data_IF_469232049312
#
_entry.id   IF_469232049312
#
_cell.length_a   1.000
_cell.length_b   1.000
_cell.length_c   1.000
_cell.angle_alpha   90.00
_cell.angle_beta   90.00
_cell.angle_gamma   90.00
#
_symmetry.space_group_name_H-M   'P 1'
#
loop_
_entity.id
_entity.type
_entity.pdbx_description
1 polymer ?
#
# COMPACT_ATOMS: atom_id res chain seq x y z
N UNK A 1 24.57 5.62 60.38
CA UNK A 1 23.20 4.96 59.88
C UNK A 1 22.54 3.75 61.06
N UNK A 2 23.47 3.40 61.89
CA UNK A 2 23.17 3.23 63.14
C UNK A 2 22.32 3.31 64.39
N UNK A 3 22.40 5.06 64.13
CA UNK A 3 21.55 6.06 64.88
C UNK A 3 19.80 5.77 65.19
N UNK A 4 19.86 5.96 63.56
CA UNK A 4 18.45 6.03 62.96
C UNK A 4 17.61 4.55 63.04
N UNK A 5 18.08 3.41 63.08
CA UNK A 5 17.26 2.00 63.12
C UNK A 5 17.30 1.59 64.70
N UNK A 6 17.80 1.92 65.31
CA UNK A 6 17.61 1.95 67.19
C UNK A 6 16.38 2.41 67.57
N UNK A 7 16.07 3.55 66.51
CA UNK A 7 14.66 4.74 66.59
C UNK A 7 13.37 3.70 66.26
N UNK A 8 13.93 3.47 65.19
CA UNK A 8 12.87 2.22 64.77
C UNK A 8 12.62 0.81 64.77
N UNK A 9 12.94 0.37 65.97
CA UNK A 9 13.13 -1.04 66.48
C UNK A 9 13.66 -2.21 65.19
N UNK A 10 14.27 -1.84 64.42
CA UNK A 10 14.29 -2.06 62.85
C UNK A 10 16.07 -3.00 63.36
N UNK A 11 16.18 -4.25 63.26
CA UNK A 11 17.24 -4.97 62.94
C UNK A 11 17.82 -4.62 61.87
N UNK A 12 19.92 -4.22 61.96
CA UNK A 12 20.30 -3.79 60.74
C UNK A 12 20.64 -4.79 59.82
N UNK A 13 20.49 -6.11 60.25
CA UNK A 13 20.65 -7.95 59.05
C UNK A 13 18.96 -7.34 58.34
N UNK A 14 17.66 -7.02 58.58
CA UNK A 14 16.44 -6.61 58.38
C UNK A 14 16.92 -6.04 56.90
N UNK A 15 17.20 -4.72 57.04
CA UNK A 15 17.75 -3.75 56.51
C UNK A 15 18.58 -4.27 54.71
N UNK A 16 19.42 -4.80 55.54
CA UNK A 16 20.42 -5.55 54.34
C UNK A 16 19.40 -6.75 54.03
N UNK A 17 18.65 -7.31 54.23
CA UNK A 17 17.66 -8.52 53.74
C UNK A 17 16.82 -7.78 52.51
N UNK A 18 16.66 -6.61 53.27
CA UNK A 18 15.37 -5.76 52.05
C UNK A 18 16.01 -4.59 51.03
N UNK A 19 17.46 -4.51 51.51
CA UNK A 19 17.95 -3.98 50.15
C UNK A 19 18.76 -5.00 49.01
N UNK A 20 18.87 -5.64 49.42
CA UNK A 20 19.53 -7.36 48.64
C UNK A 20 18.62 -8.20 48.17
N UNK A 21 16.96 -8.26 48.84
CA UNK A 21 15.63 -8.39 48.02
C UNK A 21 15.48 -7.28 46.91
N UNK A 22 15.33 -6.43 47.51
CA UNK A 22 14.68 -5.17 46.32
C UNK A 22 15.92 -5.02 45.49
N UNK A 23 17.10 -5.60 45.52
CA UNK A 23 18.07 -5.32 44.33
C UNK A 23 17.99 -6.53 43.23
N UNK A 24 18.39 -7.80 43.90
CA UNK A 24 17.66 -8.66 42.94
C UNK A 24 16.46 -8.75 42.30
N UNK A 25 15.13 -8.38 42.88
CA UNK A 25 13.81 -7.80 42.27
C UNK A 25 14.36 -7.20 41.03
N UNK A 26 14.86 -6.14 41.31
CA UNK A 26 15.64 -4.99 40.12
C UNK A 26 16.23 -5.82 38.98
N UNK A 27 17.14 -6.25 39.16
CA UNK A 27 17.84 -7.19 38.39
C UNK A 27 17.52 -8.42 37.92
N UNK A 28 16.31 -8.93 38.73
CA UNK A 28 15.68 -9.96 37.84
C UNK A 28 14.84 -9.16 36.90
N UNK A 29 13.73 -8.49 37.23
CA UNK A 29 13.15 -7.93 36.03
C UNK A 29 13.82 -7.21 35.32
N UNK A 30 15.00 -6.81 34.80
CA UNK A 30 16.26 -6.15 34.04
C UNK A 30 16.52 -7.30 32.64
N UNK A 31 17.17 -8.46 33.03
CA UNK A 31 17.33 -9.96 33.11
C UNK A 31 15.89 -10.56 31.95
N UNK A 32 15.00 -10.05 32.64
CA UNK A 32 13.28 -10.77 32.30
C UNK A 32 12.66 -9.74 30.85
N UNK A 33 13.35 -8.93 31.19
CA UNK A 33 13.18 -7.28 30.16
C UNK A 33 13.97 -8.22 29.24
N UNK A 34 15.20 -8.16 29.39
CA UNK A 34 15.95 -8.25 28.43
C UNK A 34 16.32 -9.58 27.48
N UNK A 35 15.56 -10.70 27.64
CA UNK A 35 14.95 -11.97 27.72
C UNK A 35 13.52 -11.98 26.84
N UNK A 36 12.93 -10.90 27.46
CA UNK A 36 11.77 -10.83 26.12
C UNK A 36 12.40 -9.70 24.75
N UNK A 37 12.81 -8.87 25.08
CA UNK A 37 13.32 -8.30 24.22
C UNK A 37 13.91 -9.03 22.89
N UNK A 38 14.98 -9.86 23.39
CA UNK A 38 14.89 -11.26 22.51
C UNK A 38 14.71 -12.25 21.83
N UNK A 39 13.67 -12.89 23.10
CA UNK A 39 12.31 -13.57 22.26
C UNK A 39 11.44 -12.88 21.06
N UNK A 40 11.72 -11.35 21.23
CA UNK A 40 10.68 -10.58 20.49
C UNK A 40 11.58 -10.12 19.10
N UNK A 41 12.52 -10.05 19.42
CA UNK A 41 13.60 -10.01 18.18
C UNK A 41 13.73 -11.03 17.28
N UNK A 42 14.13 -12.49 18.43
CA UNK A 42 14.36 -13.62 17.46
C UNK A 42 12.92 -13.92 16.71
N UNK A 43 11.94 -13.96 17.53
CA UNK A 43 11.07 -14.21 16.61
C UNK A 43 10.51 -13.70 15.48
N UNK A 44 10.81 -12.31 15.31
CA UNK A 44 10.94 -11.50 13.93
C UNK A 44 12.05 -12.02 12.95
N UNK A 45 13.10 -12.60 13.52
CA UNK A 45 13.88 -13.16 12.62
C UNK A 45 13.28 -14.86 11.67
N UNK A 46 12.72 -15.40 12.69
CA UNK A 46 12.24 -16.41 12.43
C UNK A 46 10.78 -16.37 11.54
N UNK A 47 10.16 -15.61 11.48
CA UNK A 47 9.02 -14.88 10.89
C UNK A 47 9.81 -14.27 9.46
N UNK A 48 10.48 -13.70 9.13
CA UNK A 48 11.36 -13.05 7.96
C UNK A 48 11.86 -14.41 7.66
N UNK A 49 13.07 -15.46 8.19
CA UNK A 49 13.32 -16.56 8.03
C UNK A 49 11.80 -17.21 6.65
N UNK A 50 10.88 -17.52 7.37
CA UNK A 50 10.01 -18.55 6.95
C UNK A 50 9.38 -17.78 5.57
N UNK A 51 9.46 -16.18 5.49
CA UNK A 51 8.49 -15.84 4.65
C UNK A 51 9.42 -15.73 3.37
N UNK A 52 10.84 -15.79 3.36
CA UNK A 52 11.68 -16.25 2.74
C UNK A 52 11.60 -17.36 1.82
N UNK A 53 11.36 -18.06 2.99
CA UNK A 53 11.71 -19.88 2.51
C UNK A 53 10.18 -20.18 1.88
N UNK A 54 9.12 -19.14 2.10
CA UNK A 54 8.07 -19.24 1.52
C UNK A 54 7.96 -18.47 -0.07
N UNK A 55 8.25 -17.62 -0.21
CA UNK A 55 9.47 -17.09 -1.41
C UNK A 55 9.32 -17.91 -2.43
N UNK A 56 10.65 -18.81 -1.58
CA UNK A 56 11.83 -19.00 -2.76
C UNK A 56 11.05 -20.78 -2.95
N UNK A 57 10.34 -20.84 -2.26
CA UNK A 57 9.38 -22.17 -3.21
C UNK A 57 8.11 -21.78 -3.85
N UNK A 58 7.81 -20.87 -3.69
CA UNK A 58 6.87 -20.09 -4.77
C UNK A 58 7.60 -19.42 -6.01
N UNK A 59 9.19 -18.97 -6.16
CA UNK A 59 9.55 -18.54 -6.76
C UNK A 59 10.78 -19.20 -7.74
N UNK A 60 10.86 -19.97 -7.36
CA UNK A 60 12.21 -21.41 -8.24
C UNK A 60 12.44 -20.69 -9.20
N UNK A 61 11.91 -20.63 -10.37
CA UNK A 61 12.03 -20.60 -11.46
C UNK A 61 12.40 -19.06 -11.82
N UNK A 62 11.57 -18.17 -11.60
CA UNK A 62 11.83 -17.18 -11.76
C UNK A 62 13.08 -16.54 -11.25
N UNK A 63 13.84 -16.67 -10.73
CA UNK A 63 15.35 -16.47 -10.30
C UNK A 63 16.37 -16.75 -11.43
N UNK A 64 15.95 -17.30 -12.48
CA UNK A 64 16.82 -17.61 -13.45
C UNK A 64 16.45 -16.52 -14.75
N UNK A 65 15.49 -16.74 -14.21
CA UNK A 65 14.62 -15.25 -15.42
C UNK A 65 15.13 -13.43 -15.30
N UNK A 66 14.60 -13.41 -16.80
CA UNK A 66 14.83 -11.74 -17.11
C UNK A 66 14.22 -10.84 -15.41
N UNK A 67 14.85 -9.64 -15.33
CA UNK A 67 14.18 -8.48 -14.46
C UNK A 67 12.90 -8.53 -14.75
N UNK A 68 12.29 -8.46 -15.93
CA UNK A 68 10.90 -8.40 -16.02
C UNK A 68 9.97 -9.38 -15.50
N UNK A 69 10.30 -10.67 -15.60
CA UNK A 69 9.73 -11.48 -14.76
C UNK A 69 9.48 -11.57 -13.43
N UNK A 70 10.57 -11.08 -12.91
CA UNK A 70 11.30 -11.56 -11.48
C UNK A 70 10.02 -10.17 -10.44
N UNK A 71 9.93 -8.91 -11.58
CA UNK A 71 8.93 -8.14 -11.28
C UNK A 71 7.29 -7.67 -11.70
N UNK A 72 6.79 -9.24 -12.27
CA UNK A 72 6.13 -9.88 -12.50
C UNK A 72 5.52 -10.40 -11.15
N UNK A 73 6.76 -11.42 -10.74
CA UNK A 73 6.35 -11.78 -9.73
C UNK A 73 6.06 -11.24 -8.25
N UNK A 74 6.87 -10.04 -8.14
CA UNK A 74 6.32 -9.23 -7.19
C UNK A 74 5.30 -8.48 -7.43
N UNK A 75 4.59 -8.35 -8.39
CA UNK A 75 3.42 -7.84 -8.78
C UNK A 75 2.53 -8.73 -7.86
N UNK A 76 2.58 -9.83 -8.51
CA UNK A 76 1.02 -11.25 -8.24
C UNK A 76 1.27 -10.77 -7.10
N UNK A 77 2.32 -11.37 -6.10
CA UNK A 77 2.50 -12.15 -4.82
C UNK A 77 3.08 -10.51 -3.43
N UNK A 78 2.66 -9.19 -4.00
CA UNK A 78 2.90 -8.01 -3.20
C UNK A 78 1.98 -8.27 -1.80
N UNK A 79 0.52 -9.20 -1.83
CA UNK A 79 -0.36 -9.10 -1.22
C UNK A 79 0.08 -9.66 -0.02
N UNK A 80 1.08 -10.74 -0.63
CA UNK A 80 0.82 -11.86 0.44
C UNK A 80 2.10 -11.65 1.60
N UNK A 81 3.26 -11.41 0.73
CA UNK A 81 4.94 -10.99 0.95
C UNK A 81 5.07 -10.10 1.36
N UNK A 82 6.10 -9.37 2.00
CA UNK A 82 6.83 -8.31 2.04
C UNK A 82 8.06 -7.91 1.06
N UNK A 83 7.44 -6.73 0.05
CA UNK A 83 8.30 -6.27 -1.04
C UNK A 83 9.92 -6.45 -0.59
N UNK A 84 10.29 -6.29 0.90
CA UNK A 84 11.62 -6.62 0.88
C UNK A 84 11.90 -7.76 1.20
N UNK A 85 11.43 -8.92 1.18
CA UNK A 85 11.29 -10.23 1.55
C UNK A 85 11.42 -10.70 -0.03
N UNK A 86 10.57 -9.91 -0.93
CA UNK A 86 10.57 -10.83 -2.42
C UNK A 86 12.13 -10.08 -2.83
N UNK A 87 12.24 -9.20 -3.33
CA UNK A 87 13.70 -8.80 -3.32
C UNK A 87 14.72 -9.22 -2.98
N UNK A 88 15.06 -9.45 -2.00
CA UNK A 88 15.88 -10.11 -1.29
C UNK A 88 15.74 -11.20 -1.95
N UNK A 89 14.82 -12.30 -1.84
CA UNK A 89 15.03 -13.56 -2.42
C UNK A 89 15.03 -13.78 -3.84
N UNK A 90 14.66 -12.68 -4.95
CA UNK A 90 15.20 -12.55 -6.48
C UNK A 90 16.66 -11.80 -6.63
N UNK A 91 17.32 -11.58 -5.56
CA UNK A 91 18.06 -10.57 -6.20
C UNK A 91 18.17 -9.45 -6.94
N UNK A 92 16.89 -8.75 -6.36
CA UNK A 92 16.84 -7.33 -7.24
C UNK A 92 16.64 -6.40 -5.76
N UNK A 93 17.17 -5.05 -6.34
CA UNK A 93 17.31 -3.46 -6.07
C UNK A 93 16.15 -3.11 -5.41
N UNK A 94 15.77 -2.85 -4.32
CA UNK A 94 14.23 -2.69 -3.65
C UNK A 94 13.76 -1.23 -4.57
N UNK A 95 14.91 -0.03 -4.67
CA UNK A 95 14.18 0.72 -5.51
C UNK A 95 14.54 0.61 -6.62
N UNK A 96 14.72 0.03 -7.72
CA UNK A 96 14.51 -0.16 -8.76
C UNK A 96 12.71 -0.40 -9.56
N UNK A 97 12.38 -1.76 -8.35
CA UNK A 97 10.74 -1.81 -8.40
C UNK A 97 10.15 -0.45 -8.43
N UNK A 98 10.12 0.25 -6.99
CA UNK A 98 9.76 1.14 -7.11
C UNK A 98 9.49 2.51 -8.40
N UNK A 99 10.94 2.49 -8.79
CA UNK A 99 11.22 3.35 -9.79
C UNK A 99 10.18 3.01 -11.00
N UNK A 100 10.27 1.81 -11.52
CA UNK A 100 9.62 0.88 -12.59
C UNK A 100 8.21 1.71 -12.22
N UNK A 101 7.55 1.01 -10.78
CA UNK A 101 6.59 1.54 -10.45
C UNK A 101 5.83 2.90 -10.92
N UNK A 102 6.45 3.50 -10.69
CA UNK A 102 6.31 4.88 -11.05
C UNK A 102 6.31 5.43 -12.17
N UNK A 103 7.57 4.89 -12.76
CA UNK A 103 7.41 5.46 -14.33
C UNK A 103 6.67 4.40 -15.09
N UNK A 104 6.26 3.39 -14.67
CA UNK A 104 4.82 2.78 -15.70
C UNK A 104 3.07 3.62 -15.17
N UNK A 105 3.34 3.88 -13.51
CA UNK A 105 2.38 5.10 -13.71
C UNK A 105 2.49 6.46 -14.46
N UNK A 106 3.16 6.99 -14.55
CA UNK A 106 3.76 8.24 -15.31
C UNK A 106 2.93 8.24 -16.88
N UNK A 107 3.48 7.01 -17.40
CA UNK A 107 3.05 6.39 -19.01
C UNK A 107 1.90 6.29 -18.56
N UNK A 108 1.02 5.43 -17.84
CA UNK A 108 0.04 5.07 -18.03
C UNK A 108 -1.08 6.65 -17.91
N UNK A 109 -0.57 7.63 -16.58
CA UNK A 109 -1.41 8.61 -16.60
C UNK A 109 -1.24 9.77 -17.62
N UNK A 110 -0.22 9.73 -18.57
CA UNK A 110 -0.54 10.64 -20.20
C UNK A 110 -1.08 9.65 -20.93
N UNK A 111 -1.40 8.41 -21.25
CA UNK A 111 -1.97 7.55 -22.31
C UNK A 111 -3.37 8.16 -21.95
N UNK A 112 -3.87 7.77 -20.97
CA UNK A 112 -5.30 8.26 -20.34
C UNK A 112 -5.61 9.33 -20.16
N UNK A 113 -4.81 10.47 -20.08
CA UNK A 113 -5.06 11.92 -20.32
C UNK A 113 -5.34 12.16 -21.97
N UNK A 114 -4.41 11.72 -22.78
CA UNK A 114 -4.11 11.75 -24.08
C UNK A 114 -5.24 11.40 -24.65
N UNK A 115 -5.84 10.16 -24.36
CA UNK A 115 -7.30 9.59 -24.72
C UNK A 115 -8.71 10.22 -24.19
N UNK A 116 -8.60 10.87 -22.86
CA UNK A 116 -9.63 11.32 -22.54
C UNK A 116 -9.40 13.40 -23.27
N UNK A 117 -8.68 13.76 -23.48
CA UNK A 117 -8.60 14.78 -24.52
C UNK A 117 -9.16 14.59 -25.30
N UNK A 118 -8.71 13.36 -26.01
CA UNK A 118 -9.21 12.81 -27.83
C UNK A 118 -10.82 13.35 -27.63
N UNK A 119 -11.36 12.40 -26.24
CA UNK A 119 -12.24 12.70 -26.29
C UNK A 119 -13.15 13.06 -26.21
N UNK A 120 -12.74 14.54 -26.17
CA UNK A 120 -13.20 15.70 -25.55
C UNK A 120 -13.69 16.20 -24.15
N UNK A 121 -13.47 15.15 -23.68
CA UNK A 121 -13.54 14.78 -21.95
C UNK A 121 -14.90 14.11 -21.66
N UNK A 122 -15.65 13.68 -22.99
CA UNK A 122 -17.04 13.01 -22.47
C UNK A 122 -16.97 11.75 -21.93
N UNK A 123 -15.95 11.00 -22.20
CA UNK A 123 -15.50 9.57 -21.73
C UNK A 123 -15.36 9.19 -20.32
N UNK A 124 -15.84 8.46 -19.66
CA UNK A 124 -15.58 7.75 -18.62
C UNK A 124 -14.97 6.73 -18.51
N UNK A 125 -14.36 5.76 -17.22
CA UNK A 125 -13.66 4.95 -17.11
C UNK A 125 -14.15 3.52 -18.39
N UNK A 126 -15.62 3.38 -18.22
CA UNK A 126 -16.08 1.81 -19.68
C UNK A 126 -15.35 2.67 -20.86
N UNK A 127 -16.04 3.43 -21.21
CA UNK A 127 -15.81 4.26 -22.81
C UNK A 127 -13.97 4.04 -23.20
N UNK A 128 -13.57 4.53 -22.10
CA UNK A 128 -12.15 4.90 -22.23
C UNK A 128 -11.21 3.65 -22.28
N UNK A 129 -11.81 2.82 -21.26
CA UNK A 129 -11.03 1.68 -21.37
C UNK A 129 -11.48 0.62 -22.54
N UNK A 130 -12.00 1.10 -23.41
CA UNK A 130 -12.50 0.39 -24.79
C UNK A 130 -11.76 1.11 -25.81
N UNK A 131 -11.75 2.67 -25.85
CA UNK A 131 -11.06 3.10 -26.52
C UNK A 131 -9.71 2.89 -26.59
N UNK A 132 -8.85 2.54 -25.59
CA UNK A 132 -7.61 2.35 -25.59
C UNK A 132 -7.54 0.40 -25.70
N UNK A 133 -7.93 -0.30 -25.91
CA UNK A 133 -8.24 -1.77 -25.90
C UNK A 133 -8.17 -1.65 -27.74
N UNK A 134 -8.85 -0.73 -28.32
CA UNK A 134 -8.92 0.06 -29.72
C UNK A 134 -8.00 0.00 -30.47
N UNK A 135 -6.96 0.78 -29.27
CA UNK A 135 -5.28 1.35 -29.69
C UNK A 135 -4.74 0.50 -29.64
N UNK A 136 -4.87 -0.62 -28.93
CA UNK A 136 -4.15 -1.82 -29.00
C UNK A 136 -3.33 -1.70 -27.34
N UNK A 137 -3.50 -0.83 -26.70
CA UNK A 137 -3.22 -0.72 -25.30
C UNK A 137 -4.39 -1.39 -24.35
N UNK A 138 -3.78 -2.35 -23.74
CA UNK A 138 -4.67 -3.37 -22.77
C UNK A 138 -4.26 -2.79 -21.61
N UNK A 139 -5.08 -2.46 -20.62
CA UNK A 139 -5.54 -1.74 -19.40
C UNK A 139 -6.70 -1.94 -18.55
N UNK A 140 -6.35 -2.64 -17.21
CA UNK A 140 -7.24 -2.90 -16.74
C UNK A 140 -7.97 -1.78 -16.18
N UNK A 141 -9.66 -2.00 -16.61
CA UNK A 141 -10.57 -0.62 -15.87
C UNK A 141 -10.21 -0.25 -14.67
N UNK A 142 -9.88 -0.78 -13.33
CA UNK A 142 -9.56 -0.11 -12.19
C UNK A 142 -8.17 0.80 -12.39
N UNK A 143 -6.90 0.28 -13.78
CA UNK A 143 -6.11 1.23 -13.63
C UNK A 143 -6.29 2.48 -14.62
N UNK A 144 -7.44 2.30 -15.33
CA UNK A 144 -7.60 3.80 -16.30
C UNK A 144 -8.58 4.34 -14.77
N UNK A 145 -9.42 3.95 -14.15
CA UNK A 145 -10.10 4.70 -13.13
C UNK A 145 -9.31 5.49 -12.07
N UNK A 146 -8.18 4.79 -11.44
CA UNK A 146 -7.19 4.94 -10.47
C UNK A 146 -6.30 6.04 -10.73
N UNK A 147 -6.10 6.18 -12.52
CA UNK A 147 -5.10 7.08 -13.24
C UNK A 147 -6.48 8.65 -12.93
N UNK A 148 -7.66 8.18 -13.58
CA UNK A 148 -8.60 9.20 -14.00
C UNK A 148 -8.93 10.09 -12.71
N UNK A 149 -8.47 9.28 -11.20
CA UNK A 149 -8.64 9.79 -9.78
C UNK A 149 -7.14 10.95 -9.52
N UNK A 150 -6.42 10.04 -9.77
CA UNK A 150 -5.60 10.71 -9.45
C UNK A 150 -4.90 12.17 -9.91
N UNK A 151 -5.26 12.01 -11.41
CA UNK A 151 -5.32 13.18 -12.61
C UNK A 151 -6.08 14.24 -12.03
N UNK A 152 -7.53 14.13 -11.17
CA UNK A 152 -8.56 15.03 -11.06
C UNK A 152 -9.31 15.02 -12.01
N UNK A 153 -9.27 13.92 -13.29
CA UNK A 153 -9.98 14.15 -14.18
C UNK A 153 -11.41 13.53 -14.38
N UNK A 154 -12.25 14.44 -14.85
CA UNK A 154 -13.84 13.83 -14.18
C UNK A 154 -14.22 14.18 -15.82
N UNK A 155 -15.34 12.96 -16.41
CA UNK A 155 -16.39 12.87 -17.51
C UNK A 155 -17.29 14.25 -17.28
N UNK A 156 -17.26 14.88 -18.64
CA UNK A 156 -18.20 16.15 -18.59
C UNK A 156 -19.10 15.58 -18.65
N UNK A 157 -20.38 15.89 -18.32
CA UNK A 157 -22.12 15.69 -18.24
C UNK A 157 -22.84 16.06 -19.53
N UNK A 158 -23.26 15.40 -20.64
CA UNK A 158 -24.37 16.23 -21.30
C UNK A 158 -24.81 17.73 -20.82
N UNK A 159 -25.01 18.35 -21.42
CA UNK A 159 -26.58 20.12 -20.61
C UNK A 159 -27.05 18.90 -20.41
N UNK A 160 -28.13 19.19 -19.73
CA UNK A 160 -29.79 18.61 -19.74
C UNK A 160 -30.02 19.80 -21.07
N UNK A 161 -30.88 19.35 -21.83
CA UNK A 161 -31.53 20.08 -22.66
C UNK A 161 -32.99 20.46 -21.86
N UNK A 162 -33.20 21.60 -21.86
CA UNK A 162 -34.50 22.15 -21.49
C UNK A 162 -35.13 22.05 -22.69
N UNK A 163 -36.26 21.41 -22.37
CA UNK A 163 -37.75 21.73 -23.69
C UNK A 163 -37.48 23.01 -23.83
N UNK A 164 -37.59 23.62 -24.89
CA UNK A 164 -38.32 25.02 -25.32
C UNK A 164 -39.67 25.12 -25.14
N UNK A 165 -40.11 25.65 -23.94
CA UNK A 165 -41.33 25.94 -23.68
C UNK A 165 -41.75 26.69 -24.99
N UNK A 166 -42.93 26.23 -25.90
CA UNK A 166 -43.69 26.66 -26.93
C UNK A 166 -44.81 27.58 -25.94
N UNK A 167 -44.45 28.97 -26.27
CA UNK A 167 -45.34 29.85 -26.31
C UNK A 167 -46.46 30.02 -27.41
N UNK A 168 -47.63 29.80 -26.95
CA UNK A 168 -48.67 29.77 -27.48
C UNK A 168 -48.63 31.46 -28.90
N UNK A 169 -48.33 31.52 -29.73
CA UNK A 169 -47.87 32.62 -30.37
C UNK A 169 -48.82 33.33 -31.34
N UNK A 170 -50.11 33.05 -30.60
CA UNK A 170 -51.54 33.20 -31.65
C UNK A 170 -51.71 33.38 -32.80
N UNK A 171 -50.75 33.20 -33.29
CA UNK A 171 -51.13 33.18 -35.14
C UNK A 171 -51.72 31.47 -35.56
N UNK A 172 -52.13 31.89 -36.23
CA UNK A 172 -53.20 31.02 -36.80
C UNK A 172 -52.06 29.79 -37.96
N UNK A 173 -52.31 28.51 -37.21
CA UNK A 173 -51.49 27.44 -37.93
C UNK A 173 -52.52 27.26 -39.10
N UNK A 174 -52.28 27.64 -40.48
CA UNK A 174 -52.34 26.93 -41.51
C UNK A 174 -52.28 25.74 -41.75
N UNK A 175 -53.53 25.36 -41.66
CA UNK A 175 -53.66 23.61 -41.94
C UNK A 175 -53.43 23.49 -43.53
N UNK A 176 -52.49 23.05 -43.80
CA UNK A 176 -52.38 22.56 -45.51
C UNK A 176 -52.92 21.58 -45.74
N UNK A 177 -54.01 21.30 -46.44
CA UNK A 177 -54.60 20.00 -47.15
C UNK A 177 -53.86 19.70 -47.86
#
# INVERSE_FOLDING_TARGET
MAAATSELNLYESQLYNWRSKQQNQLSSSEREQEMSAEIVRLKRQLAERDEELTILQNGRDILRETPEMKYVFIEKHQAEFSIKAICRVLQVARNSWYVRRQQFRLVCDNVVREAFSDAKQRYGTPRLTDELRAQGRVYNIKTVAASLRRQVLRAKASRKISPVSYREHGLPVQRIC
#
